data_IF_196213956887
#
_entry.id   IF_196213956887
#
_cell.length_a   1.000
_cell.length_b   1.000
_cell.length_c   1.000
_cell.angle_alpha   90.00
_cell.angle_beta   90.00
_cell.angle_gamma   90.00
#
_symmetry.space_group_name_H-M   'P 1'
#
loop_
_entity.id
_entity.type
_entity.pdbx_description
1 polymer ?
#
# COMPACT_ATOMS: atom_id res chain seq x y z
N UNK A 1 -0.31 -13.14 2.61
CA UNK A 1 -1.75 -13.92 2.72
C UNK A 1 -1.72 -15.13 2.32
N UNK A 2 -2.50 -15.81 2.76
CA UNK A 2 -3.08 -17.20 2.44
C UNK A 2 -3.22 -16.90 0.77
N UNK A 3 -2.98 -18.01 0.01
CA UNK A 3 -3.35 -17.77 -1.66
C UNK A 3 -4.86 -17.75 -1.74
N UNK A 4 -5.15 -17.30 -2.51
CA UNK A 4 -6.39 -17.31 -3.46
C UNK A 4 -7.24 -19.24 -3.68
N UNK A 5 -6.31 -19.88 -3.91
CA UNK A 5 -6.67 -21.34 -3.69
C UNK A 5 -6.57 -21.95 -2.35
N UNK A 6 -5.94 -21.36 -1.16
CA UNK A 6 -5.86 -21.29 0.16
C UNK A 6 -7.36 -21.20 0.53
N UNK A 7 -7.70 -20.11 0.17
CA UNK A 7 -9.19 -19.43 0.31
C UNK A 7 -10.01 -19.73 -0.15
N UNK A 8 -10.18 -20.29 -1.46
CA UNK A 8 -11.39 -21.14 -2.06
C UNK A 8 -11.72 -22.79 -1.08
N UNK A 9 -10.15 -23.03 -0.34
CA UNK A 9 -10.26 -24.11 0.09
C UNK A 9 -11.05 -23.75 1.51
N UNK A 10 -11.61 -22.66 2.20
CA UNK A 10 -11.81 -22.58 3.37
C UNK A 10 -11.08 -22.15 3.94
N UNK A 11 -9.24 -21.65 4.07
CA UNK A 11 -8.41 -20.90 4.97
C UNK A 11 -9.35 -19.36 4.98
N UNK A 12 -9.18 -19.23 6.31
CA UNK A 12 -9.76 -17.47 6.40
C UNK A 12 -8.75 -16.57 5.62
N UNK A 13 -8.78 -15.89 5.17
CA UNK A 13 -7.89 -14.31 4.71
C UNK A 13 -7.16 -13.69 5.82
N UNK A 14 -6.68 -14.22 6.53
CA UNK A 14 -5.55 -13.59 7.80
C UNK A 14 -4.42 -14.48 7.18
N UNK A 15 -3.50 -13.26 8.15
CA UNK A 15 -1.84 -13.57 7.83
C UNK A 15 -1.26 -14.91 8.08
N UNK A 16 -0.58 -15.46 7.55
CA UNK A 16 0.35 -17.05 7.65
C UNK A 16 1.37 -16.87 8.79
N UNK A 17 1.53 -17.76 10.10
CA UNK A 17 2.32 -17.72 10.79
C UNK A 17 3.12 -18.97 11.07
N UNK A 18 4.22 -19.23 10.99
CA UNK A 18 4.73 -20.43 11.41
C UNK A 18 6.04 -20.01 12.31
N UNK A 19 5.65 -20.95 13.79
CA UNK A 19 6.53 -20.90 14.58
C UNK A 19 7.45 -21.84 14.53
N UNK A 20 8.88 -21.41 14.79
CA UNK A 20 10.30 -22.18 14.43
C UNK A 20 10.15 -23.12 15.18
N UNK A 21 9.86 -22.77 16.91
CA UNK A 21 9.89 -23.91 17.77
C UNK A 21 9.12 -25.27 17.63
N UNK A 22 7.75 -25.01 17.11
CA UNK A 22 6.86 -25.88 16.25
C UNK A 22 7.23 -26.59 15.62
N UNK A 23 8.03 -26.39 14.66
CA UNK A 23 9.03 -26.76 12.92
C UNK A 23 9.59 -27.78 13.60
N UNK A 24 10.94 -27.52 14.55
CA UNK A 24 12.00 -28.07 14.62
C UNK A 24 11.33 -29.33 16.09
N UNK A 25 9.93 -28.95 16.72
CA UNK A 25 9.99 -30.53 17.53
C UNK A 25 8.85 -31.14 16.10
N UNK A 26 8.24 -30.84 15.24
CA UNK A 26 7.59 -31.89 14.47
C UNK A 26 8.92 -32.43 13.82
N UNK A 27 9.35 -31.60 12.98
CA UNK A 27 10.92 -32.52 12.68
C UNK A 27 11.94 -33.32 13.03
N UNK A 28 11.90 -33.70 14.39
CA UNK A 28 12.65 -34.63 15.26
C UNK A 28 11.17 -35.56 15.48
N UNK A 29 9.52 -35.58 15.73
CA UNK A 29 8.45 -36.10 15.61
C UNK A 29 8.48 -37.72 14.77
N UNK A 30 8.65 -36.17 13.43
CA UNK A 30 8.38 -37.18 12.08
C UNK A 30 9.37 -37.52 10.77
N UNK A 31 10.68 -37.46 11.30
CA UNK A 31 11.61 -37.61 10.87
C UNK A 31 12.48 -37.18 9.19
N UNK A 32 11.67 -35.64 9.17
CA UNK A 32 12.18 -34.99 8.09
C UNK A 32 13.23 -34.19 8.26
N UNK A 33 14.10 -33.27 7.37
CA UNK A 33 14.99 -32.77 7.57
C UNK A 33 14.88 -31.50 7.10
N UNK A 34 15.37 -30.37 7.07
CA UNK A 34 14.57 -28.60 7.05
C UNK A 34 15.25 -28.69 5.56
N UNK A 35 16.08 -29.37 5.13
CA UNK A 35 15.67 -29.54 3.50
C UNK A 35 14.45 -29.67 2.83
N UNK A 36 13.77 -30.69 3.31
CA UNK A 36 12.82 -31.12 3.13
C UNK A 36 11.54 -29.90 3.08
N UNK A 37 11.80 -28.97 3.61
CA UNK A 37 11.15 -27.80 4.14
C UNK A 37 11.48 -26.62 3.33
N UNK A 38 12.26 -26.90 2.33
CA UNK A 38 12.79 -25.74 1.18
C UNK A 38 11.15 -25.57 0.37
N UNK A 39 11.47 -24.07 0.31
CA UNK A 39 10.10 -23.61 -0.76
C UNK A 39 8.08 -24.42 0.26
N UNK A 40 8.16 -24.41 1.21
CA UNK A 40 7.26 -24.67 1.78
C UNK A 40 6.38 -23.63 2.06
N UNK A 41 6.67 -22.24 1.77
CA UNK A 41 5.84 -21.23 1.54
C UNK A 41 5.16 -21.29 0.45
N UNK A 42 5.68 -21.57 -0.59
CA UNK A 42 5.60 -21.78 -2.10
C UNK A 42 4.34 -23.03 -2.13
N UNK A 43 4.90 -23.90 -1.66
CA UNK A 43 4.26 -25.16 -1.54
C UNK A 43 2.98 -24.90 -1.38
N UNK A 44 2.84 -24.43 0.10
CA UNK A 44 1.13 -23.76 0.85
C UNK A 44 0.58 -23.38 -0.13
N UNK A 45 1.00 -21.98 -0.15
CA UNK A 45 0.44 -21.04 -1.23
C UNK A 45 -0.49 -22.09 -2.90
N UNK A 46 0.24 -22.71 -3.25
CA UNK A 46 0.13 -23.79 -4.37
C UNK A 46 -0.05 -24.82 -4.18
N UNK A 47 -1.27 -25.51 -3.47
CA UNK A 47 -1.30 -26.89 -3.30
C UNK A 47 -1.56 -27.98 -4.12
N UNK A 48 -1.21 -29.17 -3.72
CA UNK A 48 -2.13 -30.31 -4.52
C UNK A 48 -3.25 -30.22 -4.56
N UNK A 49 -4.08 -29.93 -3.22
CA UNK A 49 -5.61 -29.80 -2.80
C UNK A 49 -5.35 -29.08 -0.94
N UNK A 50 -6.43 -28.78 -0.83
CA UNK A 50 -6.90 -28.32 1.03
C UNK A 50 -8.24 -29.33 1.10
N UNK A 51 -8.29 -29.19 2.45
CA UNK A 51 -9.52 -30.55 3.27
C UNK A 51 -9.44 -29.84 4.17
N UNK A 52 -10.67 -30.60 4.72
CA UNK A 52 -11.51 -29.88 5.85
C UNK A 52 -11.00 -30.94 7.02
N UNK A 53 -10.69 -30.71 8.00
CA UNK A 53 -10.43 -31.58 9.36
C UNK A 53 -11.57 -31.67 10.46
N UNK A 54 -11.52 -32.18 11.50
CA UNK A 54 -12.95 -32.58 11.99
C UNK A 54 -12.88 -31.48 13.25
N UNK A 55 -12.20 -30.17 13.16
CA UNK A 55 -11.95 -29.33 14.39
C UNK A 55 -11.86 -28.06 13.14
N UNK A 56 -13.37 -27.12 13.49
CA UNK A 56 -13.86 -26.28 12.76
C UNK A 56 -13.01 -25.31 13.01
N UNK A 57 -12.41 -24.42 11.62
CA UNK A 57 -11.34 -23.41 11.13
C UNK A 57 -10.00 -24.14 11.29
N UNK A 58 -9.92 -25.36 10.85
CA UNK A 58 -8.91 -26.22 10.26
C UNK A 58 -8.90 -26.64 9.47
N UNK A 59 -7.99 -26.86 8.32
CA UNK A 59 -7.41 -27.04 7.34
C UNK A 59 -6.18 -27.76 6.95
N UNK A 60 -6.29 -29.21 5.90
CA UNK A 60 -5.07 -29.94 5.85
C UNK A 60 -4.61 -29.42 4.55
N UNK A 61 -3.41 -28.98 4.40
CA UNK A 61 -2.54 -28.34 2.77
C UNK A 61 -1.91 -29.61 2.41
N UNK A 62 -2.60 -30.62 1.39
CA UNK A 62 -1.65 -31.05 0.53
C UNK A 62 -0.31 -30.78 -0.41
N UNK A 63 0.70 -30.94 0.06
CA UNK A 63 2.32 -30.33 -1.07
C UNK A 63 2.21 -30.69 -1.76
N UNK A 64 3.54 -30.42 -2.86
CA UNK A 64 4.31 -31.56 -3.54
C UNK A 64 5.40 -31.85 -3.09
N UNK A 65 5.86 -31.44 -2.29
CA UNK A 65 7.03 -31.64 -1.12
C UNK A 65 6.98 -32.73 -1.08
N UNK A 66 7.99 -33.67 -0.78
CA UNK A 66 8.32 -35.02 -0.54
C UNK A 66 8.98 -35.23 0.74
N UNK A 67 8.68 -36.11 1.63
CA UNK A 67 9.10 -37.03 2.55
C UNK A 67 9.43 -38.32 2.30
N UNK A 68 10.57 -39.43 3.20
CA UNK A 68 10.21 -40.72 3.05
C UNK A 68 8.99 -41.17 3.19
N UNK A 69 8.28 -40.84 3.94
CA UNK A 69 6.46 -41.33 4.62
C UNK A 69 5.49 -40.49 3.04
N UNK A 70 6.08 -40.05 2.35
CA UNK A 70 4.92 -39.56 1.05
C UNK A 70 4.92 -38.15 0.81
N UNK A 71 3.97 -37.58 0.60
CA UNK A 71 3.94 -35.91 0.21
C UNK A 71 3.61 -34.98 1.57
N UNK A 72 4.14 -33.65 1.97
CA UNK A 72 4.45 -32.80 2.65
C UNK A 72 2.44 -32.88 3.03
N UNK A 73 1.93 -32.93 4.13
CA UNK A 73 1.10 -32.06 4.61
C UNK A 73 1.08 -31.37 5.68
N UNK A 74 0.71 -30.37 5.23
CA UNK A 74 0.44 -29.14 6.10
C UNK A 74 -0.82 -28.75 7.02
N UNK A 75 -0.87 -28.99 8.46
CA UNK A 75 -2.21 -28.39 9.08
C UNK A 75 -2.04 -26.58 9.17
N UNK A 76 -2.83 -26.08 8.63
CA UNK A 76 -3.04 -24.33 9.60
C UNK A 76 -4.66 -24.73 10.21
N UNK A 77 -4.51 -23.36 11.28
CA UNK A 77 -5.61 -23.76 11.98
C UNK A 77 -5.83 -21.95 12.35
N UNK A 78 -7.22 -21.64 12.23
CA UNK A 78 -7.02 -20.14 12.90
C UNK A 78 -6.65 -19.95 14.09
N UNK A 79 -5.82 -19.15 14.66
CA UNK A 79 -5.82 -18.50 15.61
C UNK A 79 -6.82 -17.87 16.71
N UNK A 80 -6.76 -18.57 18.13
CA UNK A 80 -7.31 -17.63 18.83
C UNK A 80 -7.15 -17.53 20.24
N UNK A 81 -7.79 -15.78 20.07
CA UNK A 81 -7.76 -15.50 20.87
C UNK A 81 -5.75 -14.61 21.60
N UNK A 82 -5.78 -13.48 21.94
CA UNK A 82 -4.52 -12.79 22.29
C UNK A 82 -3.87 -12.89 20.76
N UNK A 83 -2.84 -12.69 20.96
CA UNK A 83 -1.67 -12.17 20.49
C UNK A 83 -1.68 -13.01 18.74
N UNK A 84 -2.27 -14.07 18.79
CA UNK A 84 -2.85 -14.86 17.61
C UNK A 84 -4.23 -14.86 17.01
N UNK A 85 -4.58 -14.23 17.29
CA UNK A 85 -6.35 -13.84 16.96
C UNK A 85 -6.00 -13.75 15.43
N UNK A 86 -4.97 -12.79 15.01
CA UNK A 86 -5.24 -12.47 13.51
C UNK A 86 -4.14 -13.02 12.35
N UNK A 87 -4.06 -14.48 12.88
CA UNK A 87 -2.96 -15.38 12.16
C UNK A 87 -3.89 -16.73 11.69
N UNK A 88 -3.56 -17.52 10.95
CA UNK A 88 -3.38 -18.71 10.00
C UNK A 88 -2.57 -19.54 10.71
N UNK A 89 -2.10 -19.96 12.15
CA UNK A 89 -1.10 -20.88 12.33
C UNK A 89 -0.98 -22.11 12.01
N UNK A 90 0.46 -22.12 11.32
CA UNK A 90 0.79 -23.58 10.54
C UNK A 90 1.20 -24.04 12.04
N UNK A 91 0.50 -25.08 12.37
CA UNK A 91 0.52 -26.21 13.93
C UNK A 91 1.45 -27.50 13.33
N UNK A 92 1.45 -28.34 12.43
CA UNK A 92 1.71 -29.26 11.95
C UNK A 92 2.46 -29.74 10.49
N UNK A 93 3.33 -29.97 10.17
CA UNK A 93 3.95 -30.57 9.52
C UNK A 93 4.41 -32.01 9.04
N UNK A 94 3.95 -33.04 8.44
CA UNK A 94 4.23 -34.22 8.42
C UNK A 94 4.49 -35.00 6.78
N UNK A 95 4.87 -35.95 6.47
CA UNK A 95 4.34 -36.49 5.10
C UNK A 95 3.48 -37.42 5.36
N UNK A 96 2.61 -37.55 4.43
CA UNK A 96 1.45 -38.44 4.15
C UNK A 96 1.58 -39.39 3.05
N UNK A 97 1.31 -40.48 3.57
CA UNK A 97 1.49 -41.49 2.55
C UNK A 97 0.26 -41.46 1.30
N UNK A 98 0.44 -41.94 0.46
CA UNK A 98 -0.10 -41.84 -1.14
C UNK A 98 -1.57 -42.60 -0.76
N UNK A 99 -1.67 -43.79 -0.17
CA UNK A 99 -3.00 -44.60 -0.03
C UNK A 99 -3.93 -43.54 1.05
N UNK A 100 -3.19 -42.69 2.21
CA UNK A 100 -4.09 -42.19 3.03
C UNK A 100 -4.59 -40.93 2.34
N UNK A 101 -3.80 -40.26 1.61
CA UNK A 101 -4.48 -39.20 0.44
C UNK A 101 -5.63 -39.65 -0.48
N UNK A 102 -5.47 -40.54 -1.13
CA UNK A 102 -6.55 -41.07 -1.62
C UNK A 102 -7.35 -41.73 -1.12
N UNK A 103 -7.50 -41.97 0.57
CA UNK A 103 -8.59 -42.13 1.09
C UNK A 103 -8.96 -41.13 1.66
N UNK A 104 -8.56 -39.46 1.70
CA UNK A 104 -9.31 -38.76 1.67
C UNK A 104 -10.03 -38.09 0.64
N UNK A 105 -9.28 -38.74 -0.80
CA UNK A 105 -10.46 -37.99 -1.49
C UNK A 105 -11.65 -38.52 -1.94
N UNK A 106 -11.49 -39.95 -1.95
CA UNK A 106 -12.99 -41.10 -1.49
C UNK A 106 -13.65 -40.37 -0.76
N UNK A 107 -13.66 -39.89 0.69
CA UNK A 107 -14.18 -39.49 1.69
C UNK A 107 -14.53 -37.95 1.72
N UNK A 108 -14.81 -37.76 0.43
CA UNK A 108 -15.35 -36.54 0.21
C UNK A 108 -14.80 -35.25 1.13
N UNK A 109 -13.13 -35.28 1.90
CA UNK A 109 -12.97 -34.54 2.66
C UNK A 109 -12.15 -33.19 2.02
N UNK A 110 -12.05 -33.29 0.60
CA UNK A 110 -11.13 -32.25 -0.24
C UNK A 110 -12.31 -31.06 -0.38
N UNK A 111 -11.86 -29.30 -0.29
CA UNK A 111 -12.63 -28.34 -0.10
C UNK A 111 -12.18 -27.56 -1.29
N UNK A 112 -10.88 -27.73 -1.92
CA UNK A 112 -9.84 -27.27 -3.21
C UNK A 112 -8.90 -28.49 -3.42
N UNK A 113 -9.22 -28.73 -4.93
CA UNK A 113 -8.45 -29.61 -5.81
C UNK A 113 -7.78 -28.71 -7.26
N UNK A 114 -6.44 -28.60 -7.12
CA UNK A 114 -5.41 -28.01 -7.98
C UNK A 114 -5.81 -29.73 -9.20
N UNK A 115 -6.72 -29.30 -10.17
CA UNK A 115 -6.48 -30.75 -10.85
C UNK A 115 -5.45 -30.97 -11.70
N UNK A 116 -4.86 -30.18 -12.22
CA UNK A 116 -3.04 -30.87 -12.96
C UNK A 116 -1.94 -31.59 -11.87
N UNK A 117 -2.31 -30.55 -10.73
CA UNK A 117 -1.18 -31.45 -9.42
C UNK A 117 -1.87 -32.70 -8.90
N UNK A 118 -3.23 -32.96 -8.64
CA UNK A 118 -3.90 -34.08 -8.05
C UNK A 118 -3.78 -35.02 -9.06
N UNK A 119 -4.06 -34.99 -10.35
CA UNK A 119 -4.21 -36.08 -11.17
C UNK A 119 -2.92 -36.47 -11.74
N UNK A 120 -1.75 -35.51 -11.15
CA UNK A 120 -0.34 -36.08 -11.62
C UNK A 120 0.64 -37.04 -10.17
N UNK A 121 -0.28 -36.29 -8.98
CA UNK A 121 -0.10 -36.96 -7.95
C UNK A 121 -0.66 -38.45 -7.94
N UNK A 122 -2.19 -38.47 -8.40
CA UNK A 122 -2.80 -39.84 -8.77
C UNK A 122 -1.68 -40.88 -9.27
N UNK A 123 -1.14 -40.40 -10.32
CA UNK A 123 -0.37 -41.28 -11.27
C UNK A 123 1.11 -41.32 -10.52
N UNK A 124 1.60 -40.73 -10.14
CA UNK A 124 2.70 -41.46 -9.33
C UNK A 124 2.66 -42.15 -8.41
N UNK A 125 1.50 -42.78 -7.89
CA UNK A 125 1.55 -43.99 -7.40
C UNK A 125 2.76 -44.94 -7.33
N UNK A 126 3.45 -45.42 -6.61
CA UNK A 126 3.77 -46.36 -6.57
C UNK A 126 3.20 -47.29 -7.34
N UNK A 127 3.78 -48.11 -8.83
CA UNK A 127 3.82 -49.24 -9.10
C UNK A 127 3.79 -50.27 -8.09
N UNK A 128 2.65 -51.74 -8.18
CA UNK A 128 2.08 -51.97 -6.93
C UNK A 128 2.26 -52.58 -5.93
N UNK A 129 1.91 -52.78 -4.95
CA UNK A 129 1.69 -53.98 -3.92
C UNK A 129 0.66 -54.26 -3.78
N UNK A 130 -0.13 -55.31 -4.70
CA UNK A 130 -0.85 -56.21 -4.97
C UNK A 130 -2.50 -55.62 -4.08
N UNK A 131 -3.27 -55.68 -4.89
CA UNK A 131 -4.86 -55.97 -4.41
C UNK A 131 -5.46 -55.06 -5.61
N UNK A 132 -6.57 -55.54 -6.07
CA UNK A 132 -8.05 -55.14 -7.30
C UNK A 132 -8.40 -53.67 -6.46
N UNK A 133 -8.67 -53.86 -5.02
CA UNK A 133 -8.77 -52.81 -3.63
C UNK A 133 -8.35 -51.65 -4.46
N UNK A 134 -7.08 -51.43 -4.04
CA UNK A 134 -6.31 -50.29 -4.19
C UNK A 134 -6.62 -49.80 -5.71
N UNK A 135 -6.30 -50.59 -7.09
CA UNK A 135 -6.62 -49.74 -8.13
C UNK A 135 -8.15 -49.19 -7.92
N UNK A 136 -8.96 -50.00 -7.44
CA UNK A 136 -10.56 -49.55 -7.65
C UNK A 136 -10.52 -48.12 -6.67
N UNK A 137 -9.84 -47.67 -5.22
CA UNK A 137 -9.53 -46.86 -5.11
C UNK A 137 -8.91 -45.54 -5.74
N UNK A 138 -8.15 -46.02 -6.34
CA UNK A 138 -7.22 -44.79 -7.10
C UNK A 138 -8.16 -44.70 -7.99
N UNK A 139 -8.92 -45.46 -9.22
CA UNK A 139 -10.25 -44.82 -10.07
C UNK A 139 -10.88 -44.38 -9.41
N UNK A 140 -11.69 -44.33 -8.47
CA UNK A 140 -12.72 -43.42 -7.54
C UNK A 140 -12.13 -42.13 -7.31
N UNK A 141 -10.58 -42.12 -6.85
CA UNK A 141 -10.33 -40.99 -6.54
C UNK A 141 -9.96 -40.41 -7.90
N UNK A 142 -9.30 -41.03 -8.71
CA UNK A 142 -9.33 -39.78 -9.99
C UNK A 142 -10.42 -39.31 -10.64
N UNK A 143 -11.68 -40.21 -10.52
CA UNK A 143 -12.67 -39.42 -10.67
C UNK A 143 -13.40 -38.63 -10.36
N UNK A 144 -13.14 -38.60 -8.72
CA UNK A 144 -13.43 -37.37 -7.38
C UNK A 144 -12.60 -36.39 -8.44
N UNK A 145 -11.19 -36.17 -8.44
CA UNK A 145 -10.58 -35.26 -8.67
C UNK A 145 -11.23 -34.62 -10.03
N UNK A 146 -11.19 -35.40 -11.20
CA UNK A 146 -12.42 -34.87 -12.86
C UNK A 146 -13.60 -33.71 -12.18
N UNK A 147 -14.38 -34.54 -11.68
CA UNK A 147 -15.21 -33.72 -11.45
C UNK A 147 -15.33 -32.78 -10.32
N UNK A 148 -14.56 -32.74 -9.46
CA UNK A 148 -14.38 -31.51 -8.11
C UNK A 148 -14.92 -30.16 -9.30
N UNK A 149 -15.85 -29.33 -8.40
CA UNK A 149 -15.56 -28.56 -8.52
C UNK A 149 -15.21 -27.31 -7.49
N UNK A 150 -14.16 -26.15 -7.61
CA UNK A 150 -13.40 -25.75 -6.21
C UNK A 150 -14.77 -24.63 -5.96
N UNK A 151 -14.97 -24.04 -4.93
CA UNK A 151 -16.18 -23.08 -4.32
C UNK A 151 -15.66 -21.60 -5.17
N UNK A 152 -16.30 -20.99 -5.60
CA UNK A 152 -15.63 -19.76 -5.62
C UNK A 152 -16.04 -19.19 -4.83
N UNK A 153 -14.72 -17.69 -4.71
CA UNK A 153 -14.42 -17.16 -3.34
C UNK A 153 -15.98 -16.27 -3.06
N UNK A 154 -16.05 -15.70 -1.40
CA UNK A 154 -16.56 -14.65 -1.55
C UNK A 154 -16.56 -13.73 -2.01
N UNK A 155 -17.23 -12.89 -2.19
CA UNK A 155 -17.53 -11.44 -2.96
C UNK A 155 -16.18 -10.40 -1.67
N UNK A 156 -15.86 -10.52 -0.68
CA UNK A 156 -15.12 -9.91 0.57
C UNK A 156 -13.79 -10.67 0.17
N UNK A 157 -13.81 -11.73 -0.11
CA UNK A 157 -12.29 -12.42 -0.06
C UNK A 157 -11.80 -11.91 -1.05
N UNK A 158 -12.51 -12.21 -2.52
CA UNK A 158 -12.39 -11.76 -3.72
C UNK A 158 -11.67 -10.21 -3.80
N UNK A 159 -12.61 -9.23 -2.94
CA UNK A 159 -12.05 -7.93 -2.59
C UNK A 159 -10.79 -8.09 -2.14
N UNK A 160 -10.48 -8.62 -1.37
CA UNK A 160 -8.99 -8.89 -0.48
C UNK A 160 -8.02 -9.08 -1.50
N UNK A 161 -8.31 -10.12 -1.89
CA UNK A 161 -7.33 -11.11 -2.94
C UNK A 161 -6.57 -10.30 -4.31
N UNK A 162 -8.25 -9.32 -4.93
CA UNK A 162 -7.79 -8.00 -5.90
C UNK A 162 -6.97 -6.77 -5.23
N UNK A 163 -7.19 -6.42 -3.99
CA UNK A 163 -6.34 -5.10 -3.56
C UNK A 163 -5.48 -5.46 -3.28
N UNK A 164 -4.43 -6.71 -2.63
CA UNK A 164 -3.41 -7.27 -2.37
C UNK A 164 -2.85 -7.46 -3.95
N UNK A 165 -3.37 -8.00 -4.90
CA UNK A 165 -2.77 -8.22 -6.31
C UNK A 165 -2.44 -6.98 -6.63
N UNK A 166 -2.98 -5.80 -6.64
CA UNK A 166 -3.12 -4.76 -7.24
C UNK A 166 -1.85 -3.54 -6.43
N UNK A 167 -1.66 -3.65 -4.90
CA UNK A 167 -0.71 -3.28 -3.90
C UNK A 167 0.66 -3.61 -4.59
N UNK A 168 0.36 -4.98 -5.00
CA UNK A 168 1.95 -6.05 -5.43
C UNK A 168 2.59 -4.81 -7.02
N UNK A 169 1.42 -5.54 -7.49
CA UNK A 169 1.51 -5.08 -9.15
C UNK A 169 2.24 -3.12 -9.34
N UNK A 170 1.14 -2.55 -8.05
CA UNK A 170 1.51 -1.06 -8.38
C UNK A 170 2.75 -1.08 -7.46
N UNK A 171 3.82 -1.43 -6.57
CA UNK A 171 4.66 -1.05 -5.85
C UNK A 171 5.91 -2.02 -6.98
N UNK A 172 5.49 -2.99 -8.45
CA UNK A 172 6.54 -3.50 -8.85
C UNK A 172 6.99 -2.50 -10.32
N UNK A 173 5.33 -2.01 -10.30
CA UNK A 173 5.87 -0.73 -11.75
C UNK A 173 6.19 0.51 -11.07
N UNK A 174 6.31 1.08 -9.83
CA UNK A 174 6.50 2.37 -9.20
C UNK A 174 8.26 1.83 -8.99
N UNK A 175 8.83 0.66 -8.53
CA UNK A 175 9.98 0.32 -8.18
C UNK A 175 10.02 0.64 -6.48
N UNK A 176 8.70 0.39 -5.64
CA UNK A 176 8.70 0.63 -4.47
C UNK A 176 8.64 -0.25 -3.67
N UNK A 177 8.50 -0.23 -2.43
CA UNK A 177 8.32 -1.43 -1.44
C UNK A 177 7.04 -0.51 -0.91
N UNK A 178 6.40 -1.90 -0.89
CA UNK A 178 4.95 -1.91 -0.13
C UNK A 178 4.87 -2.58 0.93
N UNK A 179 4.71 -2.24 2.05
CA UNK A 179 4.03 -3.26 3.22
C UNK A 179 2.49 -3.08 3.10
N UNK A 180 1.95 -4.14 3.08
CA UNK A 180 0.53 -4.74 3.02
C UNK A 180 0.14 -4.86 4.56
N UNK A 181 -0.52 -4.10 5.25
CA UNK A 181 -1.34 -4.81 6.75
C UNK A 181 -2.74 -4.93 6.57
N UNK A 182 -2.89 -6.39 6.93
CA UNK A 182 -4.18 -7.13 6.69
C UNK A 182 -5.02 -6.82 7.88
N UNK A 183 -4.81 -6.42 9.13
CA UNK A 183 -5.40 -5.76 10.16
C UNK A 183 -4.70 -4.79 11.11
N UNK A 184 -5.60 -4.03 11.50
CA UNK A 184 -5.16 -2.88 12.43
C UNK A 184 -4.69 -3.17 13.56
N UNK A 185 -5.08 -4.46 13.83
CA UNK A 185 -4.10 -4.85 15.30
C UNK A 185 -2.87 -4.83 15.34
N UNK A 186 -1.93 -5.01 14.23
CA UNK A 186 -1.04 -5.38 13.69
C UNK A 186 -0.06 -3.87 13.93
N UNK A 187 -0.83 -3.07 13.76
CA UNK A 187 -0.22 -1.33 14.01
C UNK A 187 -0.18 -1.32 15.49
N UNK A 188 1.41 -0.92 15.85
CA UNK A 188 1.98 -0.47 16.97
C UNK A 188 2.81 0.59 16.95
N UNK A 189 2.57 2.25 16.96
CA UNK A 189 3.13 2.98 16.91
C UNK A 189 3.92 3.51 18.39
N UNK A 190 4.73 4.55 18.17
CA UNK A 190 5.64 4.62 19.27
C UNK A 190 4.55 4.92 20.43
N UNK A 191 3.37 5.58 20.67
CA UNK A 191 2.48 5.87 21.74
C UNK A 191 1.27 5.59 21.45
N UNK A 192 0.44 5.37 22.14
CA UNK A 192 -1.47 5.41 21.69
C UNK A 192 -2.38 5.88 21.19
N UNK A 193 -1.50 7.17 21.05
CA UNK A 193 -1.83 8.68 20.20
C UNK A 193 -1.93 8.21 18.89
N UNK A 194 -0.37 7.85 18.53
CA UNK A 194 -0.26 7.83 16.88
C UNK A 194 -0.75 6.26 16.48
N UNK A 195 -0.10 5.53 17.55
CA UNK A 195 -1.01 3.86 16.85
C UNK A 195 -3.00 4.25 16.64
N UNK A 196 -3.50 4.72 17.62
CA UNK A 196 -4.41 4.86 16.99
C UNK A 196 -5.36 5.86 15.52
N UNK A 197 -4.12 6.80 15.47
CA UNK A 197 -4.26 7.47 14.26
C UNK A 197 -3.75 6.20 13.11
N UNK A 198 -2.73 5.91 12.84
CA UNK A 198 -1.94 5.05 11.77
C UNK A 198 -3.00 3.79 11.44
N UNK A 199 -4.30 3.53 12.95
CA UNK A 199 -5.11 2.27 12.66
C UNK A 199 -6.19 2.99 11.45
N UNK A 200 -6.27 4.21 12.20
CA UNK A 200 -7.28 4.79 10.85
C UNK A 200 -7.05 5.21 9.85
N UNK A 201 -5.75 5.25 9.19
CA UNK A 201 -5.02 5.77 8.12
C UNK A 201 -5.03 4.60 6.86
N UNK A 202 -5.31 5.01 5.64
CA UNK A 202 -5.36 3.91 4.50
C UNK A 202 -4.23 3.62 4.04
N UNK A 203 -2.96 4.44 4.09
CA UNK A 203 -1.83 4.32 4.35
C UNK A 203 -0.90 5.35 4.61
N UNK A 204 0.33 5.01 4.86
CA UNK A 204 1.65 5.57 5.50
C UNK A 204 2.67 5.68 4.50
N UNK A 205 3.93 6.31 4.21
CA UNK A 205 5.17 6.06 4.10
C UNK A 205 5.97 6.44 5.50
N UNK A 206 6.96 5.75 5.62
CA UNK A 206 8.04 4.84 6.94
C UNK A 206 9.47 5.44 6.14
N UNK A 207 9.13 6.59 6.66
CA UNK A 207 10.85 7.14 6.58
C UNK A 207 11.89 6.40 6.64
N UNK A 208 11.80 5.75 7.91
CA UNK A 208 12.78 5.01 8.79
C UNK A 208 13.66 3.89 8.06
N UNK A 209 12.08 2.86 6.94
CA UNK A 209 12.52 1.77 6.21
C UNK A 209 12.30 2.68 4.86
N UNK A 210 11.59 3.10 4.13
CA UNK A 210 11.84 4.06 3.10
C UNK A 210 10.06 2.92 2.56
N UNK A 211 9.78 2.17 2.93
CA UNK A 211 8.33 1.67 2.81
C UNK A 211 7.35 2.46 2.77
N UNK A 212 6.46 2.27 1.73
CA UNK A 212 5.04 2.29 1.40
C UNK A 212 4.42 1.49 2.86
N UNK A 213 3.46 1.89 3.80
CA UNK A 213 2.57 1.04 4.06
C UNK A 213 1.36 1.38 3.57
N UNK A 214 0.46 0.09 2.87
CA UNK A 214 -1.34 0.38 2.68
C UNK A 214 -1.84 -0.52 4.52
N UNK A 215 -3.20 0.08 4.06
CA UNK A 215 -3.90 -0.68 5.55
C UNK A 215 -5.23 -1.06 5.09
N UNK A 216 -5.29 -2.66 4.46
CA UNK A 216 -6.59 -3.09 3.41
C UNK A 216 -7.32 -2.94 3.80
N UNK A 217 -7.58 -2.89 5.42
CA UNK A 217 -9.40 -2.99 5.83
C UNK A 217 -9.22 -1.63 5.87
N UNK A 218 -8.51 -0.31 5.61
CA UNK A 218 -9.35 0.55 5.60
C UNK A 218 -9.29 1.46 4.07
N UNK A 219 -9.26 0.56 2.90
CA UNK A 219 -9.35 0.75 1.82
C UNK A 219 -10.66 -0.08 1.35
N UNK A 220 -11.24 1.06 0.44
CA UNK A 220 -12.40 0.80 -0.14
C UNK A 220 -12.77 -0.03 -1.88
N UNK A 221 -11.83 -0.03 -2.17
CA UNK A 221 -11.32 -0.98 -3.40
C UNK A 221 -9.87 -0.51 -3.80
N UNK A 222 -9.41 -1.75 -4.95
CA UNK A 222 -8.43 -1.90 -5.38
C UNK A 222 -7.85 -0.53 -5.74
N UNK A 223 -8.44 0.38 -6.29
CA UNK A 223 -8.52 1.50 -7.40
C UNK A 223 -8.03 2.24 -5.93
N UNK A 224 -8.53 2.57 -4.56
CA UNK A 224 -7.99 2.79 -3.53
C UNK A 224 -6.65 2.43 -2.87
N UNK A 225 -6.56 1.59 -2.83
CA UNK A 225 -4.96 0.86 -3.02
C UNK A 225 -3.57 1.40 -3.55
N UNK A 226 -3.77 1.50 -5.28
CA UNK A 226 -2.77 1.95 -6.22
C UNK A 226 -3.46 3.56 -5.99
N UNK A 227 -4.23 4.10 -5.63
CA UNK A 227 -4.15 5.73 -5.53
C UNK A 227 -3.57 5.94 -3.81
N UNK A 228 -3.81 4.71 -3.22
CA UNK A 228 -3.08 5.48 -1.71
C UNK A 228 -1.45 5.12 -1.73
N UNK A 229 -0.86 4.30 -2.82
CA UNK A 229 0.08 4.10 -3.15
C UNK A 229 0.62 4.82 -3.97
N UNK A 230 0.26 5.39 -4.89
CA UNK A 230 1.00 6.55 -5.59
C UNK A 230 0.91 8.14 -4.45
N UNK A 231 0.03 8.34 -3.63
CA UNK A 231 -0.29 9.16 -3.22
C UNK A 231 0.68 9.43 -2.09
N UNK A 232 1.37 8.00 -1.39
CA UNK A 232 2.38 8.33 -0.52
C UNK A 232 3.53 8.35 -1.01
N UNK A 233 3.83 7.93 -2.35
CA UNK A 233 5.17 7.90 -3.36
C UNK A 233 5.42 8.89 -3.17
N UNK A 234 4.56 9.92 -4.06
CA UNK A 234 4.38 11.26 -4.57
C UNK A 234 4.58 12.24 -3.68
N UNK A 235 3.83 11.64 -2.11
CA UNK A 235 3.89 12.51 -0.83
C UNK A 235 5.10 12.65 -0.72
N UNK A 236 6.07 11.96 -0.79
CA UNK A 236 7.34 11.84 -0.14
C UNK A 236 8.50 11.87 -0.98
N UNK A 237 8.27 11.52 -2.48
CA UNK A 237 9.64 11.90 -3.26
C UNK A 237 9.32 12.92 -4.67
N UNK A 238 7.86 13.12 -4.59
CA UNK A 238 7.61 13.25 -5.49
C UNK A 238 7.48 13.00 -6.98
N UNK A 239 6.71 13.78 -7.86
CA UNK A 239 6.83 12.98 -9.36
C UNK A 239 7.44 12.94 -9.92
N UNK A 240 8.51 13.87 -10.17
CA UNK A 240 9.25 14.11 -10.76
C UNK A 240 10.61 13.03 -10.47
N UNK A 241 10.62 12.70 -9.58
CA UNK A 241 11.49 11.47 -8.60
C UNK A 241 11.15 10.07 -9.02
N UNK A 242 9.74 9.75 -9.42
CA UNK A 242 9.14 8.34 -10.00
C UNK A 242 9.15 8.39 -11.63
N UNK A 243 9.23 9.84 -12.19
CA UNK A 243 8.86 9.43 -13.48
C UNK A 243 10.50 9.84 -14.59
N UNK A 244 11.19 10.51 -13.56
CA UNK A 244 12.60 10.85 -14.00
C UNK A 244 12.42 12.72 -14.49
N UNK A 245 13.94 13.29 -14.50
CA UNK A 245 13.58 14.97 -15.19
C UNK A 245 13.84 14.85 -16.15
N UNK A 246 13.64 13.93 -17.18
CA UNK A 246 13.59 14.13 -18.58
C UNK A 246 12.26 14.27 -19.12
N UNK A 247 11.94 13.08 -18.15
CA UNK A 247 10.28 12.77 -19.05
C UNK A 247 9.15 13.94 -18.19
N UNK A 248 9.39 14.28 -16.63
CA UNK A 248 8.87 15.56 -16.35
C UNK A 248 8.97 16.65 -16.75
N UNK A 249 10.27 16.70 -17.59
CA UNK A 249 10.87 18.01 -18.32
C UNK A 249 9.78 18.12 -19.44
N UNK A 250 9.53 17.33 -20.44
CA UNK A 250 8.85 17.20 -21.59
C UNK A 250 7.27 17.18 -20.67
N UNK A 251 7.00 16.78 -19.94
CA UNK A 251 5.60 17.21 -19.17
C UNK A 251 5.21 18.71 -19.10
N UNK A 252 6.30 19.25 -18.62
CA UNK A 252 6.08 20.99 -17.85
C UNK A 252 6.37 21.22 -19.37
N UNK A 253 7.03 21.24 -20.84
CA UNK A 253 6.87 21.69 -22.01
C UNK A 253 5.23 21.55 -22.91
N UNK A 254 5.18 20.32 -22.59
CA UNK A 254 3.98 20.15 -22.67
C UNK A 254 2.87 21.09 -22.38
N UNK A 255 2.61 21.44 -21.09
CA UNK A 255 1.89 22.08 -20.17
C UNK A 255 2.01 23.48 -21.18
N UNK A 256 3.09 23.73 -21.06
CA UNK A 256 3.98 25.58 -21.29
C UNK A 256 3.11 25.50 -22.97
N UNK A 257 3.33 24.23 -24.23
CA UNK A 257 2.84 24.52 -25.36
C UNK A 257 1.50 24.13 -25.54
N UNK A 258 0.75 24.14 -24.86
CA UNK A 258 -0.30 23.76 -24.51
C UNK A 258 -1.35 24.81 -23.81
N UNK A 259 -0.83 25.70 -23.32
CA UNK A 259 -1.43 26.83 -22.79
C UNK A 259 -1.75 27.97 -23.81
N UNK A 260 -2.75 28.82 -23.51
CA UNK A 260 -3.20 29.70 -24.17
C UNK A 260 -2.35 31.01 -24.02
N UNK A 261 -2.45 32.20 -24.64
CA UNK A 261 -1.55 33.06 -25.17
C UNK A 261 -1.66 33.71 -23.37
N UNK A 262 -2.39 34.10 -22.86
CA UNK A 262 -2.26 34.59 -21.82
C UNK A 262 -1.85 33.77 -20.35
N UNK A 263 -1.80 32.94 -20.57
CA UNK A 263 -1.03 32.03 -19.38
C UNK A 263 0.15 31.81 -19.88
N UNK A 264 0.47 31.79 -20.95
CA UNK A 264 2.32 31.74 -21.13
C UNK A 264 3.03 32.95 -21.29
N UNK A 265 2.18 33.88 -21.45
CA UNK A 265 2.36 35.03 -21.01
C UNK A 265 3.28 35.60 -19.39
N UNK A 266 2.00 35.00 -18.43
CA UNK A 266 2.05 34.92 -17.65
C UNK A 266 3.57 34.09 -16.88
N UNK A 267 3.60 33.16 -17.55
CA UNK A 267 4.58 32.15 -17.24
C UNK A 267 6.22 33.20 -17.68
N UNK A 268 5.95 33.53 -18.98
CA UNK A 268 7.48 34.10 -19.13
C UNK A 268 7.52 35.33 -18.53
N UNK A 269 7.03 36.07 -18.25
CA UNK A 269 6.80 37.35 -17.02
C UNK A 269 7.52 36.62 -16.04
N UNK A 270 6.93 35.87 -14.97
CA UNK A 270 7.97 34.76 -13.69
C UNK A 270 8.91 34.59 -13.81
N UNK A 271 8.81 33.76 -15.04
CA UNK A 271 10.83 33.63 -15.43
C UNK A 271 11.26 35.06 -15.74
N UNK A 272 11.32 36.14 -16.41
CA UNK A 272 11.96 37.28 -16.47
C UNK A 272 11.78 38.15 -15.19
N UNK A 273 11.33 37.78 -14.17
CA UNK A 273 11.33 38.72 -12.95
C UNK A 273 12.11 37.68 -12.10
N UNK A 274 12.20 36.51 -11.98
CA UNK A 274 12.82 36.16 -11.51
C UNK A 274 13.87 35.24 -11.53
N UNK A 275 14.11 35.36 -12.65
CA UNK A 275 15.78 34.59 -13.35
C UNK A 275 15.38 33.21 -14.00
N UNK A 276 13.79 32.38 -13.41
CA UNK A 276 14.21 31.16 -13.83
C UNK A 276 13.73 30.71 -15.53
N UNK A 277 14.00 29.77 -15.36
CA UNK A 277 13.60 29.14 -16.75
C UNK A 277 12.34 28.62 -16.70
N UNK A 278 11.96 28.43 -18.23
CA UNK A 278 10.75 28.28 -18.18
C UNK A 278 9.72 27.32 -17.96
N UNK A 279 10.50 26.10 -17.72
CA UNK A 279 10.41 24.55 -17.10
C UNK A 279 9.71 25.21 -15.75
N UNK A 280 10.94 25.69 -14.72
CA UNK A 280 10.30 26.11 -13.51
C UNK A 280 9.28 27.18 -13.09
N UNK A 281 9.39 27.94 -13.55
CA UNK A 281 8.15 29.23 -13.96
C UNK A 281 6.92 28.44 -14.04
N UNK A 282 7.05 27.55 -15.21
CA UNK A 282 5.70 26.61 -15.43
C UNK A 282 5.44 25.93 -14.44
N UNK A 283 6.23 25.03 -13.72
CA UNK A 283 6.15 24.55 -12.45
C UNK A 283 4.77 25.28 -11.58
N UNK A 284 5.81 25.87 -10.70
CA UNK A 284 5.24 27.19 -10.27
C UNK A 284 3.72 27.50 -10.53
N UNK A 285 3.52 27.85 -11.74
CA UNK A 285 2.52 28.31 -12.36
C UNK A 285 0.96 26.69 -12.12
N UNK A 286 1.96 26.07 -12.37
CA UNK A 286 0.96 24.75 -12.27
C UNK A 286 0.48 24.29 -10.58
N UNK A 287 1.17 24.49 -10.05
CA UNK A 287 1.31 24.20 -8.26
C UNK A 287 0.35 25.63 -7.66
N UNK A 288 0.35 26.51 -8.03
CA UNK A 288 -0.71 27.92 -7.55
C UNK A 288 -1.95 27.23 -8.39
N UNK A 289 -2.27 27.23 -9.38
CA UNK A 289 -3.05 26.37 -10.18
C UNK A 289 -3.60 25.25 -8.86
N UNK A 290 -3.09 24.63 -8.60
CA UNK A 290 -3.42 23.27 -8.31
C UNK A 290 -3.63 23.53 -6.41
N UNK A 291 -2.83 24.31 -6.06
CA UNK A 291 -3.44 25.64 -4.73
C UNK A 291 -4.91 26.23 -4.69
N UNK A 292 -5.07 27.11 -5.62
CA UNK A 292 -6.42 28.10 -5.80
C UNK A 292 -7.16 27.22 -6.39
N UNK A 293 -7.19 26.23 -7.31
CA UNK A 293 -8.07 25.42 -8.09
C UNK A 293 -8.50 26.24 -8.95
N UNK A 294 -9.07 25.81 -10.07
CA UNK A 294 -9.38 26.45 -11.72
C UNK A 294 -11.75 26.82 -11.66
N UNK A 295 -11.51 28.02 -11.04
CA UNK A 295 -12.90 29.06 -10.81
C UNK A 295 -13.66 29.71 -11.78
N UNK A 296 -12.48 29.77 -12.78
CA UNK A 296 -12.11 30.77 -14.28
C UNK A 296 -12.55 29.39 -15.35
N UNK A 297 -12.54 30.13 -16.63
CA UNK A 297 -12.73 29.00 -17.47
C UNK A 297 -11.51 29.46 -18.40
N UNK A 298 -10.68 30.11 -18.27
CA UNK A 298 -8.94 29.98 -18.57
C UNK A 298 -8.21 28.86 -17.42
N UNK A 299 -8.54 29.14 -16.41
CA UNK A 299 -8.09 28.31 -15.66
C UNK A 299 -8.36 26.53 -15.73
N UNK A 300 -9.90 26.19 -15.71
CA UNK A 300 -10.28 24.95 -16.30
C UNK A 300 -9.53 24.43 -17.40
N UNK A 301 -9.42 25.31 -18.72
CA UNK A 301 -9.15 25.55 -19.90
C UNK A 301 -7.39 24.70 -20.07
N UNK A 302 -6.69 25.36 -18.93
CA UNK A 302 -5.39 24.73 -18.57
C UNK A 302 -5.24 23.85 -18.03
N UNK A 303 -6.05 23.71 -16.89
CA UNK A 303 -6.27 22.15 -16.38
C UNK A 303 -6.69 21.25 -16.77
N UNK A 304 -7.53 20.95 -18.29
CA UNK A 304 -7.79 20.00 -18.90
C UNK A 304 -6.37 19.82 -19.89
N UNK A 305 -5.14 20.98 -19.99
CA UNK A 305 -4.03 20.41 -20.85
C UNK A 305 -3.36 19.97 -20.12
N UNK A 306 -3.15 20.19 -18.56
CA UNK A 306 -2.17 19.96 -17.22
C UNK A 306 -2.83 17.91 -17.56
N UNK A 307 -4.27 18.17 -17.40
CA UNK A 307 -4.36 16.34 -16.98
C UNK A 307 -3.87 15.75 -18.20
N UNK A 308 -4.29 16.43 -19.50
CA UNK A 308 -3.98 15.38 -20.48
C UNK A 308 -2.35 15.24 -20.90
N UNK A 309 -1.59 16.18 -20.77
CA UNK A 309 -0.06 15.87 -20.29
C UNK A 309 0.55 14.78 -19.57
N UNK A 310 -0.02 14.98 -17.89
CA UNK A 310 -0.64 14.00 -16.99
C UNK A 310 -0.41 12.89 -17.71
N UNK A 311 -1.57 12.42 -18.70
CA UNK A 311 -1.67 11.02 -18.60
C UNK A 311 -1.18 10.81 -19.72
N UNK A 312 -0.22 11.89 -20.77
CA UNK A 312 0.84 11.35 -21.58
C UNK A 312 2.15 11.13 -20.96
N UNK A 313 2.33 11.91 -19.43
CA UNK A 313 3.14 11.54 -19.21
C UNK A 313 3.52 10.09 -18.63
N UNK A 314 2.14 9.44 -17.92
CA UNK A 314 2.48 8.07 -17.15
C UNK A 314 2.68 7.29 -18.67
N UNK A 315 1.94 7.32 -19.58
CA UNK A 315 1.97 6.54 -20.58
C UNK A 315 3.36 6.10 -21.36
N UNK A 316 4.54 7.92 -21.11
CA UNK A 316 5.81 7.79 -21.66
C UNK A 316 6.87 6.68 -20.80
N UNK A 317 6.27 6.88 -19.56
CA UNK A 317 7.20 5.74 -18.52
C UNK A 317 6.33 4.61 -18.53
N UNK A 318 5.19 4.46 -19.30
CA UNK A 318 4.65 2.97 -18.86
C UNK A 318 3.76 2.59 -17.61
N UNK A 319 3.72 3.72 -17.40
CA UNK A 319 2.37 3.81 -15.51
C UNK A 319 1.47 3.43 -16.07
N UNK A 320 1.11 2.47 -16.14
CA UNK A 320 -0.82 2.27 -16.17
C UNK A 320 -1.38 2.44 -14.74
N UNK A 321 -1.90 3.20 -14.86
CA UNK A 321 -2.97 3.23 -14.08
C UNK A 321 -4.19 2.19 -13.86
N UNK A 322 -4.91 1.55 -13.05
CA UNK A 322 -5.76 0.60 -13.02
C UNK A 322 -7.27 1.95 -13.06
N UNK A 323 -6.97 2.93 -12.46
CA UNK A 323 -8.14 3.93 -12.18
C UNK A 323 -8.00 5.51 -13.03
N UNK A 324 -8.80 6.44 -13.05
CA UNK A 324 -8.64 7.47 -13.43
C UNK A 324 -8.62 8.18 -12.05
N UNK A 325 -6.96 9.30 -11.99
CA UNK A 325 -6.81 10.10 -11.20
C UNK A 325 -7.69 11.28 -10.93
N UNK A 326 -8.40 11.51 -9.74
CA UNK A 326 -9.41 12.43 -9.71
C UNK A 326 -8.45 14.08 -9.71
N UNK A 327 -9.33 14.87 -9.73
CA UNK A 327 -8.60 15.68 -10.00
C UNK A 327 -8.15 16.54 -8.70
N UNK A 328 -8.62 15.89 -7.41
CA UNK A 328 -8.00 16.38 -6.21
C UNK A 328 -6.92 15.60 -5.59
N UNK A 329 -6.64 14.47 -6.07
CA UNK A 329 -5.56 13.63 -6.28
C UNK A 329 -4.43 14.56 -7.01
N UNK A 330 -4.96 15.00 -8.71
CA UNK A 330 -4.18 15.31 -9.35
C UNK A 330 -3.29 16.55 -8.53
N UNK A 331 -3.81 17.49 -8.22
CA UNK A 331 -4.04 18.67 -7.82
C UNK A 331 -2.61 18.59 -6.29
N UNK A 332 -2.86 17.74 -5.34
CA UNK A 332 -2.11 17.33 -4.59
C UNK A 332 -0.70 16.72 -5.13
N UNK A 333 -0.52 15.76 -5.96
CA UNK A 333 0.87 14.83 -6.42
C UNK A 333 1.70 16.29 -6.77
N UNK A 334 0.83 16.99 -8.14
CA UNK A 334 1.47 18.58 -8.56
C UNK A 334 1.95 19.31 -7.98
N UNK A 335 0.83 20.18 -7.33
CA UNK A 335 1.14 20.64 -5.87
C UNK A 335 2.52 20.41 -4.77
N UNK A 336 2.58 18.79 -4.63
CA UNK A 336 3.52 18.57 -3.52
C UNK A 336 4.72 17.95 -4.00
N UNK A 337 4.99 17.42 -5.40
CA UNK A 337 6.13 17.86 -6.02
C UNK A 337 6.72 19.35 -6.30
N UNK A 338 6.04 20.41 -6.17
CA UNK A 338 6.72 21.79 -6.61
C UNK A 338 7.16 22.12 -4.73
N UNK A 339 6.51 21.50 -4.01
CA UNK A 339 6.77 22.16 -2.54
C UNK A 339 8.16 21.27 -2.29
N UNK A 340 8.19 20.13 -2.35
CA UNK A 340 9.45 19.44 -2.41
C UNK A 340 11.06 20.32 -2.34
N UNK A 341 10.93 20.92 -3.49
CA UNK A 341 12.17 22.21 -3.99
C UNK A 341 12.23 23.01 -3.39
N UNK A 342 11.24 23.55 -2.35
CA UNK A 342 11.49 24.33 -1.02
C UNK A 342 11.41 24.31 0.38
N UNK A 343 11.73 22.97 0.40
CA UNK A 343 12.33 22.63 1.54
C UNK A 343 11.22 21.30 2.67
N UNK A 344 12.07 20.76 3.43
CA UNK A 344 10.56 19.76 3.92
C UNK A 344 10.73 19.54 5.46
N UNK A 345 11.06 21.05 5.67
CA UNK A 345 11.06 21.21 7.56
C UNK A 345 9.37 21.11 7.81
N UNK A 346 9.14 21.36 9.01
CA UNK A 346 8.48 21.69 9.80
C UNK A 346 7.07 22.15 9.28
N UNK A 347 7.13 23.82 8.67
CA UNK A 347 6.50 24.45 7.71
C UNK A 347 6.28 23.69 6.61
N UNK A 348 6.71 22.80 5.65
CA UNK A 348 6.51 22.14 4.79
C UNK A 348 5.34 21.10 5.27
N UNK A 349 5.93 20.29 6.46
CA UNK A 349 4.68 19.39 6.82
C UNK A 349 3.30 19.74 7.12
N UNK A 350 3.39 21.05 8.05
CA UNK A 350 2.36 21.65 7.74
C UNK A 350 1.10 22.18 6.78
N UNK A 351 1.76 22.47 5.51
CA UNK A 351 1.78 22.64 4.36
C UNK A 351 0.49 21.68 4.03
N UNK A 352 1.68 20.37 4.09
CA UNK A 352 1.23 19.27 3.39
C UNK A 352 -0.19 18.39 3.71
N UNK A 353 0.03 18.98 5.50
CA UNK A 353 -1.84 18.21 6.10
C UNK A 353 -2.75 19.13 5.30
N UNK A 354 -2.36 20.69 5.58
CA UNK A 354 -3.63 21.53 5.04
C UNK A 354 -3.96 21.39 3.66
N UNK A 355 -3.05 20.78 2.93
CA UNK A 355 -3.32 20.80 1.18
C UNK A 355 -4.23 19.36 1.09
N UNK A 356 -3.85 18.41 1.77
CA UNK A 356 -4.89 16.93 1.93
C UNK A 356 -6.07 17.33 2.49
N UNK A 357 -5.70 18.08 3.56
CA UNK A 357 -7.28 18.60 4.52
C UNK A 357 -8.02 19.20 2.97
N UNK A 358 -7.50 20.61 2.63
CA UNK A 358 -8.56 21.11 1.72
C UNK A 358 -8.95 20.52 0.58
N UNK A 359 -8.31 19.24 -0.15
CA UNK A 359 -8.72 18.54 -1.05
C UNK A 359 -9.59 17.59 -1.25
N UNK A 360 -9.41 16.74 0.98
CA UNK A 360 -10.11 15.75 0.45
C UNK A 360 -9.52 14.35 0.33
N UNK A 361 -8.02 14.30 0.57
CA UNK A 361 -7.36 13.33 -0.23
C UNK A 361 -6.34 12.61 1.03
N UNK A 362 -5.33 11.59 0.74
CA UNK A 362 -4.94 10.74 2.03
C UNK A 362 -5.84 10.12 3.08
N UNK A 363 -5.00 10.33 4.08
CA UNK A 363 -5.84 10.25 5.38
C UNK A 363 -7.00 10.39 5.67
N UNK A 364 -7.44 11.40 5.01
CA UNK A 364 -8.53 12.58 5.87
C UNK A 364 -9.79 12.59 5.18
N UNK A 365 -10.37 11.10 4.98
CA UNK A 365 -11.69 10.72 4.97
C UNK A 365 -12.14 10.83 6.18
N UNK A 366 -13.43 11.56 6.53
CA UNK A 366 -13.93 11.98 7.70
C UNK A 366 -14.27 10.79 8.47
N UNK A 367 -13.45 9.82 9.22
CA UNK A 367 -13.77 9.34 10.80
C UNK A 367 -14.78 10.53 11.49
N UNK A 368 -15.85 9.65 11.19
CA UNK A 368 -16.84 10.71 12.29
C UNK A 368 -16.19 10.66 13.99
N UNK A 369 -15.62 11.93 14.06
CA UNK A 369 -14.89 12.31 15.46
C UNK A 369 -16.13 11.95 16.12
N UNK A 370 -15.99 10.47 16.86
CA UNK A 370 -17.03 10.60 18.11
C UNK A 370 -16.48 11.55 19.48
N UNK A 371 -17.30 12.25 19.52
CA UNK A 371 -17.57 13.00 20.82
C UNK A 371 -16.69 12.58 21.88
N UNK A 372 -15.50 13.34 22.11
CA UNK A 372 -14.65 13.28 22.88
C UNK A 372 -13.39 13.73 23.61
N UNK A 373 -13.19 15.01 24.10
CA UNK A 373 -12.05 15.89 24.61
C UNK A 373 -11.10 16.20 23.63
N UNK A 374 -11.18 17.07 22.55
CA UNK A 374 -10.55 17.84 22.09
C UNK A 374 -10.85 18.44 21.22
N UNK A 375 -11.43 19.72 21.10
CA UNK A 375 -11.57 20.47 19.88
C UNK A 375 -10.56 20.79 18.91
N UNK A 376 -11.21 20.09 17.71
CA UNK A 376 -10.52 20.09 16.39
C UNK A 376 -10.01 21.13 15.83
N UNK A 377 -8.53 21.53 15.85
CA UNK A 377 -7.88 22.67 14.93
C UNK A 377 -8.11 22.12 13.76
N UNK A 378 -8.82 22.73 13.24
CA UNK A 378 -9.35 22.40 11.34
C UNK A 378 -8.01 23.03 11.03
N UNK A 379 -6.99 22.47 10.72
CA UNK A 379 -5.24 23.03 9.97
C UNK A 379 -5.89 23.89 8.88
N UNK A 380 -6.44 23.25 7.42
CA UNK A 380 -7.26 24.01 6.82
C UNK A 380 -7.73 25.11 7.38
N UNK A 381 -8.80 25.33 7.89
CA UNK A 381 -9.60 26.60 8.42
C UNK A 381 -8.73 27.45 9.00
N UNK A 382 -7.87 26.88 9.97
CA UNK A 382 -7.14 27.90 10.98
C UNK A 382 -6.13 28.36 9.68
N UNK A 383 -5.37 28.00 9.23
CA UNK A 383 -4.48 28.12 8.01
C UNK A 383 -4.98 29.00 7.05
N UNK A 384 -6.44 28.98 7.04
CA UNK A 384 -6.93 29.55 5.65
C UNK A 384 -7.77 30.95 6.23
N UNK A 385 -7.80 31.25 7.64
CA UNK A 385 -8.24 32.35 8.62
C UNK A 385 -7.09 33.27 8.86
N UNK A 386 -5.99 32.92 9.26
CA UNK A 386 -4.63 33.39 9.03
C UNK A 386 -3.87 33.92 7.80
N UNK A 387 -3.80 33.30 6.15
CA UNK A 387 -3.59 34.03 5.50
C UNK A 387 -4.43 35.00 4.96
N UNK A 388 -5.83 34.90 5.05
CA UNK A 388 -7.00 35.94 4.82
C UNK A 388 -6.87 37.15 5.94
N UNK A 389 -5.92 37.27 6.82
CA UNK A 389 -5.77 38.39 7.66
C UNK A 389 -4.52 39.20 7.43
N UNK A 390 -3.50 38.18 6.77
CA UNK A 390 -2.71 39.40 6.42
C UNK A 390 -2.95 39.64 4.88
N UNK A 391 -3.15 41.00 4.63
CA UNK A 391 -3.35 41.72 3.05
C UNK A 391 -2.25 42.23 2.59
N UNK A 392 -2.27 41.36 1.37
CA UNK A 392 -1.56 41.79 0.12
C UNK A 392 -0.10 41.09 -0.21
N UNK A 393 0.39 40.56 -1.18
CA UNK A 393 1.33 40.06 -2.17
C UNK A 393 2.57 41.13 -2.12
N UNK A 394 3.41 40.52 -1.19
CA UNK A 394 5.15 40.14 -2.13
C UNK A 394 5.56 39.21 -0.74
N UNK A 395 6.72 39.80 -1.06
CA UNK A 395 8.08 38.44 0.43
C UNK A 395 8.30 38.84 1.77
N UNK A 396 6.92 39.80 1.76
CA UNK A 396 6.55 39.35 3.46
C UNK A 396 5.41 38.89 3.28
N UNK A 397 4.69 38.37 2.35
CA UNK A 397 3.28 37.57 2.49
C UNK A 397 4.29 36.14 2.77
N UNK A 398 5.05 35.48 2.32
CA UNK A 398 5.88 34.31 2.86
C UNK A 398 6.46 34.13 4.64
N UNK A 399 7.14 35.63 4.99
CA UNK A 399 6.87 35.80 6.00
C UNK A 399 6.14 35.61 7.31
N UNK A 400 4.84 36.25 6.69
CA UNK A 400 3.69 36.33 7.79
C UNK A 400 3.26 34.87 7.95
N UNK A 401 3.60 34.50 6.48
CA UNK A 401 2.47 32.84 6.46
C UNK A 401 3.03 31.88 7.08
N UNK A 402 4.78 32.67 7.25
CA UNK A 402 5.77 31.72 8.07
C UNK A 402 5.78 31.50 9.64
N UNK A 403 4.80 32.44 9.57
CA UNK A 403 4.42 32.97 11.85
C UNK A 403 3.11 32.64 11.53
N UNK A 404 1.78 33.08 10.82
CA UNK A 404 0.89 31.88 10.99
C UNK A 404 0.70 30.88 10.76
N UNK A 405 1.50 29.88 10.29
CA UNK A 405 1.86 28.62 10.55
C UNK A 405 2.28 28.17 11.50
N UNK A 406 3.60 29.02 11.94
CA UNK A 406 4.39 29.00 13.39
C UNK A 406 2.91 28.74 14.28
N UNK A 407 1.94 29.84 14.19
CA UNK A 407 1.05 29.44 15.52
C UNK A 407 0.21 28.42 14.69
N UNK A 408 -0.45 28.09 13.89
CA UNK A 408 -1.08 26.80 13.55
C UNK A 408 -0.37 25.64 14.47
N UNK A 409 0.61 25.49 14.02
CA UNK A 409 1.48 24.52 14.49
C UNK A 409 1.51 24.70 16.22
N UNK A 410 1.91 26.03 16.94
CA UNK A 410 1.65 25.98 18.58
C UNK A 410 0.24 25.24 18.87
N UNK A 411 -0.55 25.75 17.94
CA UNK A 411 -1.68 25.56 18.67
C UNK A 411 -1.77 24.01 18.57
N UNK A 412 -1.72 23.09 17.37
CA UNK A 412 -1.47 21.77 17.36
C UNK A 412 -0.25 21.02 18.38
N UNK A 413 0.54 21.43 18.46
CA UNK A 413 1.68 21.03 19.65
C UNK A 413 0.90 21.17 20.51
N UNK A 414 -0.04 22.10 21.42
CA UNK A 414 -0.68 22.58 22.72
C UNK A 414 -1.97 21.71 22.67
N UNK A 415 -2.40 21.60 21.77
CA UNK A 415 -3.49 20.29 21.47
C UNK A 415 -3.00 18.82 21.13
N UNK A 416 -1.83 18.53 20.74
CA UNK A 416 -1.21 17.02 21.40
C UNK A 416 -0.38 16.50 22.42
N UNK A 417 -0.94 18.03 22.89
CA UNK A 417 -0.03 17.44 24.46
C UNK A 417 1.69 17.74 24.79
N UNK A 418 2.21 17.66 23.79
CA UNK A 418 3.80 17.62 23.17
C UNK A 418 4.11 18.84 23.17
N UNK A 419 4.01 19.95 24.53
CA UNK A 419 4.74 21.07 24.86
C UNK A 419 6.10 20.84 25.46
N UNK A 420 7.15 20.02 24.21
CA UNK A 420 8.55 19.94 24.39
C UNK A 420 9.49 20.63 23.83
N UNK A 421 10.74 20.66 23.89
CA UNK A 421 11.04 21.62 22.67
C UNK A 421 11.85 21.10 21.64
N UNK A 422 12.42 22.30 21.25
CA UNK A 422 13.14 22.29 19.89
C UNK A 422 14.64 21.83 20.29
N UNK A 423 14.65 20.56 19.87
CA UNK A 423 16.07 19.82 19.91
C UNK A 423 16.18 20.19 18.24
N UNK A 424 17.34 20.34 17.35
CA UNK A 424 17.82 20.99 16.35
C UNK A 424 18.00 19.09 16.26
N UNK A 425 17.21 18.80 14.99
CA UNK A 425 17.43 17.15 14.24
C UNK A 425 18.76 17.72 13.51
N UNK A 426 20.29 17.07 13.74
CA UNK A 426 20.89 16.80 12.88
C UNK A 426 20.44 16.05 11.53
N UNK A 427 20.42 16.31 10.53
CA UNK A 427 20.38 15.77 9.53
C UNK A 427 19.98 16.79 8.61
N UNK A 428 20.74 17.53 7.61
CA UNK A 428 20.78 18.00 6.60
C UNK A 428 20.91 19.59 6.77
N UNK A 429 22.25 19.99 6.66
CA UNK A 429 22.71 21.41 6.07
C UNK A 429 21.83 22.37 5.55
N UNK A 430 21.27 23.47 6.54
CA UNK A 430 20.91 24.95 5.98
C UNK A 430 21.67 24.87 4.74
N UNK A 431 20.69 24.85 3.87
CA UNK A 431 21.17 25.58 2.54
C UNK A 431 20.54 27.70 2.43
N UNK A 432 19.90 27.37 4.09
CA UNK A 432 19.29 28.70 4.21
C UNK A 432 20.05 29.66 5.43
N UNK A 433 21.25 29.35 5.36
CA UNK A 433 22.45 30.06 5.91
C UNK A 433 23.36 30.71 5.62
N UNK A 434 23.91 30.52 4.12
CA UNK A 434 24.70 30.68 3.00
C UNK A 434 24.60 32.31 2.75
N UNK A 435 23.13 32.75 2.68
CA UNK A 435 23.38 34.01 1.83
C UNK A 435 23.19 35.34 2.48
N UNK A 436 23.32 35.59 3.94
CA UNK A 436 22.99 36.61 5.19
C UNK A 436 23.96 36.75 5.56
N UNK A 437 25.22 35.98 5.12
CA UNK A 437 26.54 36.86 5.44
C UNK A 437 27.85 37.74 5.01
N UNK A 438 27.74 37.39 3.53
CA UNK A 438 27.83 38.20 2.84
C UNK A 438 27.45 39.46 2.15
N UNK A 439 27.18 40.03 3.17
CA UNK A 439 26.73 42.01 3.07
C UNK A 439 27.08 42.10 4.67
N UNK A 440 28.56 42.37 4.84
CA UNK A 440 29.12 43.23 5.79
C UNK A 440 30.65 43.09 5.54
N UNK A 441 31.11 43.42 4.67
CA UNK A 441 32.09 44.59 4.14
C UNK A 441 31.96 45.49 2.71
#
# INVERSE_FOLDING_TARGET
MPSSELIAGGVSPKLMRLYGNKVIKKMKKHGFALSDLLDLPKAVAHPIAVFSTHRDGSHAILTELKTEEGNILVTLEVGKGGADIDFNLLTSTYGKSHGKVVQWLNSGKATYINKEKALEYLASAPAPIAGAKQAQELSLATKVVETFENPELSEESNAIVQMEEVATRTAESLGEDVRVIHGTAEIEGRNESETNRMRGAKGWYDPKTGQVVVVLPNAESADDVEATILHEVVGHKGLQELVGKDQFGKFLDEVFEGANEAVRNGIVERSKRYGWNTRLATEEYIAELAEQGFKDLEARDLWHVIRNAFYNLLSRVKLALGWNISDRELRYMLWRTYQMKKGEGLMGQAKDIAMQEKLGVGNYEEARFRQGEIAPVKVAATYDALIQKSSYQTQEALQDSMLSLKKVMEMIMQAKGDAKYIEEIEGYQNAYMGENRVSSV
#
